data_IF_180670433456
#
_entry.id   IF_180670433456
#
_cell.length_a   1.000
_cell.length_b   1.000
_cell.length_c   1.000
_cell.angle_alpha   90.00
_cell.angle_beta   90.00
_cell.angle_gamma   90.00
#
_symmetry.space_group_name_H-M   'P 1'
#
loop_
_entity.id
_entity.type
_entity.pdbx_description
1 polymer ?
#
# COMPACT_ATOMS: atom_id res chain seq x y z
N UNK A 1 7.27 24.69 31.46
CA UNK A 1 6.74 23.88 30.02
C UNK A 1 6.94 24.75 29.23
N UNK A 2 7.95 25.48 28.17
CA UNK A 2 7.16 26.06 26.81
C UNK A 2 7.12 25.81 25.71
N UNK A 3 6.04 25.76 25.23
CA UNK A 3 5.08 25.13 24.44
C UNK A 3 5.77 26.28 23.34
N UNK A 4 6.72 25.86 22.66
CA UNK A 4 7.36 26.39 21.39
C UNK A 4 6.33 26.63 20.30
N UNK A 5 5.20 27.15 19.91
CA UNK A 5 4.06 27.05 18.98
C UNK A 5 5.04 28.26 17.90
N UNK A 6 6.10 27.65 17.41
CA UNK A 6 7.04 28.31 16.32
C UNK A 6 6.52 27.37 15.20
N UNK A 7 6.22 27.53 13.75
CA UNK A 7 6.38 26.96 12.79
C UNK A 7 7.92 26.84 12.56
N UNK A 8 8.41 25.71 12.61
CA UNK A 8 9.95 25.56 12.14
C UNK A 8 9.88 24.94 10.79
N UNK A 9 10.24 26.02 10.13
CA UNK A 9 10.82 25.79 8.61
C UNK A 9 12.23 25.26 8.26
N UNK A 10 12.84 24.19 7.81
CA UNK A 10 13.60 23.71 7.19
C UNK A 10 13.84 23.36 6.01
N UNK A 11 14.81 24.19 5.12
CA UNK A 11 14.95 23.23 3.84
C UNK A 11 15.48 22.38 3.37
N UNK A 12 15.12 21.71 2.69
CA UNK A 12 15.31 20.06 2.09
C UNK A 12 15.99 19.96 1.16
N UNK A 13 16.63 19.09 0.61
CA UNK A 13 17.26 19.13 -1.08
C UNK A 13 16.59 17.70 -1.60
N UNK A 14 15.97 17.35 -2.36
CA UNK A 14 15.95 15.96 -3.01
C UNK A 14 17.03 15.73 -3.45
N UNK A 15 17.71 14.57 -3.66
CA UNK A 15 18.72 13.99 -3.58
C UNK A 15 18.80 12.86 -4.98
N UNK A 16 19.25 12.27 -5.66
CA UNK A 16 19.67 11.54 -7.08
C UNK A 16 18.43 10.44 -6.15
N UNK A 17 17.64 9.69 -7.07
CA UNK A 17 16.60 8.97 -7.14
C UNK A 17 15.71 9.54 -6.22
N UNK A 18 15.02 10.75 -6.18
CA UNK A 18 13.44 11.31 -5.64
C UNK A 18 14.34 11.19 -4.28
N UNK A 19 15.46 11.12 -3.30
CA UNK A 19 15.03 10.89 -1.68
C UNK A 19 14.88 12.16 -0.85
N UNK A 20 14.77 12.32 -0.08
CA UNK A 20 14.88 13.51 1.13
C UNK A 20 15.01 12.81 2.28
N UNK A 21 16.66 13.54 2.93
CA UNK A 21 16.63 13.26 3.99
C UNK A 21 16.03 13.75 4.96
N UNK A 22 15.41 12.75 6.67
CA UNK A 22 15.08 13.54 7.55
C UNK A 22 15.56 14.52 8.03
N UNK A 23 15.55 15.84 8.29
CA UNK A 23 16.66 16.62 9.17
C UNK A 23 17.07 16.05 10.35
N UNK A 24 17.97 16.25 11.41
CA UNK A 24 18.41 15.89 12.44
C UNK A 24 17.04 16.51 13.47
N UNK A 25 16.70 17.45 13.15
CA UNK A 25 15.47 18.48 14.23
C UNK A 25 14.62 17.67 14.08
N UNK A 26 13.64 17.44 12.95
CA UNK A 26 12.65 16.59 12.78
C UNK A 26 12.60 15.39 13.44
N UNK A 27 13.78 14.38 13.31
CA UNK A 27 14.08 13.21 13.92
C UNK A 27 13.86 13.25 15.18
N UNK A 28 14.36 14.13 15.91
CA UNK A 28 14.55 14.62 17.61
C UNK A 28 13.14 14.71 17.69
N UNK A 29 12.35 15.74 17.37
CA UNK A 29 10.91 15.98 17.47
C UNK A 29 10.19 15.24 17.47
N UNK A 30 10.24 14.44 16.42
CA UNK A 30 9.23 13.36 16.26
C UNK A 30 9.75 11.92 16.44
N UNK A 31 10.49 11.95 17.52
CA UNK A 31 11.45 10.71 17.82
C UNK A 31 11.62 9.59 17.18
N UNK A 32 12.19 9.93 15.22
CA UNK A 32 11.69 8.87 14.47
C UNK A 32 13.21 8.14 14.69
N UNK A 33 12.80 6.55 14.45
CA UNK A 33 13.88 5.77 14.54
C UNK A 33 13.84 4.86 12.91
N UNK A 34 15.17 4.37 12.91
CA UNK A 34 15.14 2.93 11.84
C UNK A 34 14.00 1.90 12.00
N UNK A 35 13.57 1.81 10.70
CA UNK A 35 12.44 0.81 11.23
C UNK A 35 11.23 1.07 11.19
N UNK A 36 10.71 2.63 11.40
CA UNK A 36 9.66 3.22 11.45
C UNK A 36 8.69 3.55 9.93
N UNK A 37 7.65 3.61 9.84
CA UNK A 37 6.98 3.98 8.85
C UNK A 37 6.77 5.27 8.85
N UNK A 38 6.91 5.80 7.49
CA UNK A 38 6.04 6.85 6.85
C UNK A 38 5.12 6.71 6.24
N UNK A 39 3.86 7.67 6.60
CA UNK A 39 2.62 7.83 5.84
C UNK A 39 2.83 9.42 5.34
N UNK A 40 2.48 8.92 4.01
CA UNK A 40 2.72 10.30 3.03
C UNK A 40 0.60 10.79 2.96
N UNK A 41 0.46 11.31 2.93
CA UNK A 41 -0.85 12.28 2.72
C UNK A 41 -0.84 13.76 1.66
N UNK A 42 -1.60 13.75 0.93
CA UNK A 42 -1.30 14.79 -0.09
C UNK A 42 -2.47 15.72 0.38
N UNK A 43 -2.61 16.68 0.85
CA UNK A 43 -3.36 18.05 0.94
C UNK A 43 -3.64 18.76 0.12
N UNK A 44 -4.54 18.53 -1.18
CA UNK A 44 -4.45 19.15 -2.23
C UNK A 44 -5.20 20.71 -2.24
N UNK A 45 -5.74 20.90 -0.76
CA UNK A 45 -6.56 22.28 -0.80
C UNK A 45 -5.86 22.83 0.06
N UNK A 46 -4.53 22.48 0.49
CA UNK A 46 -3.52 23.41 0.92
C UNK A 46 -2.17 23.44 0.28
N UNK A 47 -2.06 22.26 -1.20
CA UNK A 47 -1.17 22.55 -1.93
C UNK A 47 -0.13 21.93 -0.56
N UNK A 48 -0.08 21.08 -0.46
CA UNK A 48 1.06 20.05 0.73
C UNK A 48 0.95 18.91 1.56
N UNK A 49 2.25 18.48 1.31
CA UNK A 49 2.36 17.02 1.57
C UNK A 49 2.44 16.77 3.13
N UNK A 50 1.71 16.13 3.49
CA UNK A 50 1.95 16.05 5.05
C UNK A 50 2.35 14.21 5.03
N UNK A 51 3.64 14.52 6.49
CA UNK A 51 4.16 13.33 6.56
C UNK A 51 4.36 12.73 7.91
N UNK A 52 3.11 11.61 8.45
CA UNK A 52 3.00 11.28 9.64
C UNK A 52 3.92 10.10 10.00
N UNK A 53 4.62 9.52 11.13
CA UNK A 53 5.28 8.52 11.47
C UNK A 53 3.94 8.20 12.40
N UNK A 54 4.47 6.37 11.67
CA UNK A 54 3.90 5.51 12.92
C UNK A 54 5.02 4.61 13.24
N UNK A 55 4.96 4.24 14.66
CA UNK A 55 5.25 3.48 15.44
C UNK A 55 5.40 2.32 15.66
N UNK A 56 3.84 1.72 15.31
CA UNK A 56 3.78 0.53 15.87
C UNK A 56 3.43 -0.35 14.39
N UNK A 57 4.32 -0.78 13.69
CA UNK A 57 4.33 -1.19 12.45
C UNK A 57 3.62 -2.74 12.64
N UNK A 58 3.34 -3.61 13.49
CA UNK A 58 2.50 -4.53 13.81
C UNK A 58 0.69 -4.32 13.47
N UNK A 59 0.22 -3.09 13.89
CA UNK A 59 -0.90 -2.43 13.63
C UNK A 59 -1.01 -1.82 12.22
N UNK A 60 -0.34 -1.54 11.44
CA UNK A 60 -0.14 -1.64 9.72
C UNK A 60 -0.52 -3.25 9.20
N UNK A 61 0.04 -3.51 9.68
CA UNK A 61 0.49 -5.55 9.66
C UNK A 61 -1.44 -5.94 9.76
N UNK A 62 -2.07 -5.93 10.87
CA UNK A 62 -2.81 -6.62 11.06
C UNK A 62 -4.14 -5.81 10.43
N UNK A 63 -4.09 -4.71 10.13
CA UNK A 63 -5.24 -4.16 8.93
C UNK A 63 -5.00 -5.06 7.69
N UNK A 64 -3.75 -5.49 7.14
CA UNK A 64 -4.30 -6.17 5.92
C UNK A 64 -4.73 -7.75 5.72
N UNK A 65 -4.44 -8.68 7.23
CA UNK A 65 -4.45 -9.57 7.40
C UNK A 65 -5.73 -9.94 8.42
N UNK A 66 -6.58 -8.86 8.65
CA UNK A 66 -7.86 -8.57 9.65
C UNK A 66 -9.35 -8.92 8.51
N UNK A 67 -8.90 -9.27 7.31
CA UNK A 67 -10.20 -9.54 6.10
C UNK A 67 -10.49 -11.24 6.58
N UNK A 68 -11.67 -11.40 7.68
CA UNK A 68 -12.12 -13.20 7.52
C UNK A 68 -12.13 -13.40 6.71
N UNK A 69 -12.70 -12.64 5.16
CA UNK A 69 -12.27 -13.18 4.10
C UNK A 69 -11.45 -13.07 3.02
N UNK A 70 -10.45 -13.28 3.58
CA UNK A 70 -9.15 -13.41 3.06
C UNK A 70 -8.59 -14.75 3.66
N UNK A 71 -8.93 -15.56 3.84
CA UNK A 71 -8.64 -17.04 4.49
C UNK A 71 -8.01 -18.25 3.01
N UNK A 72 -7.30 -19.22 3.70
CA UNK A 72 -7.26 -19.69 2.68
C UNK A 72 -8.35 -20.54 1.64
N UNK A 73 -8.92 -20.82 2.41
CA UNK A 73 -10.45 -21.44 1.50
C UNK A 73 -11.08 -20.66 0.84
N UNK A 74 -10.90 -19.46 1.04
CA UNK A 74 -11.61 -18.62 0.61
C UNK A 74 -10.78 -17.81 -0.85
N UNK A 75 -9.59 -17.67 -0.90
CA UNK A 75 -8.82 -17.55 -1.92
C UNK A 75 -8.49 -18.53 -2.73
N UNK A 76 -8.57 -20.03 -2.45
CA UNK A 76 -8.23 -21.60 -3.25
C UNK A 76 -9.66 -21.43 -4.10
N UNK A 77 -11.18 -21.50 -3.59
CA UNK A 77 -11.98 -21.35 -3.29
C UNK A 77 -12.22 -20.32 -4.72
N UNK A 78 -11.83 -18.54 -5.27
CA UNK A 78 -11.59 -18.16 -6.11
C UNK A 78 -11.07 -18.35 -7.30
N UNK A 79 -9.73 -19.19 -6.95
CA UNK A 79 -8.52 -19.79 -8.06
C UNK A 79 -9.77 -20.97 -8.90
N UNK A 80 -10.35 -21.84 -8.39
CA UNK A 80 -10.72 -23.10 -9.01
C UNK A 80 -11.63 -22.19 -9.81
N UNK A 81 -12.57 -21.05 -9.19
CA UNK A 81 -13.95 -21.02 -9.71
C UNK A 81 -13.21 -20.13 -11.40
N UNK A 82 -12.34 -19.54 -11.47
CA UNK A 82 -11.36 -18.69 -12.60
C UNK A 82 -10.99 -19.71 -13.21
N UNK A 83 -10.35 -20.63 -13.22
CA UNK A 83 -9.72 -21.78 -13.70
C UNK A 83 -11.10 -22.73 -14.36
N UNK A 84 -11.86 -23.12 -13.23
CA UNK A 84 -12.97 -23.82 -14.51
C UNK A 84 -13.59 -23.19 -15.20
N UNK A 85 -13.81 -21.64 -15.25
CA UNK A 85 -14.25 -20.40 -15.81
C UNK A 85 -13.61 -20.61 -17.37
N UNK A 86 -12.40 -20.74 -17.80
CA UNK A 86 -11.18 -20.38 -18.41
C UNK A 86 -11.06 -21.61 -19.25
N UNK A 87 -11.50 -23.27 -18.49
CA UNK A 87 -11.78 -24.20 -19.09
C UNK A 87 -12.66 -24.35 -19.84
N UNK A 88 -13.62 -24.13 -19.23
CA UNK A 88 -15.35 -24.14 -19.76
C UNK A 88 -15.15 -23.19 -21.38
N UNK A 89 -14.82 -22.20 -21.21
CA UNK A 89 -14.50 -20.84 -22.33
C UNK A 89 -13.76 -21.64 -23.39
N UNK A 90 -12.55 -22.67 -23.32
CA UNK A 90 -12.01 -23.00 -23.93
C UNK A 90 -12.70 -24.08 -24.91
N UNK A 91 -14.09 -24.89 -24.09
CA UNK A 91 -14.16 -26.28 -25.20
C UNK A 91 -15.22 -25.46 -25.62
N UNK A 92 -15.86 -24.61 -25.88
CA UNK A 92 -16.96 -23.98 -26.62
C UNK A 92 -16.33 -24.14 -28.33
N UNK A 93 -15.36 -24.15 -28.78
CA UNK A 93 -15.33 -23.92 -29.94
C UNK A 93 -14.13 -25.65 -30.78
N UNK A 94 -14.64 -26.73 -30.66
CA UNK A 94 -14.86 -27.96 -30.59
C UNK A 94 -16.06 -28.50 -31.16
N UNK A 95 -16.80 -28.31 -31.91
CA UNK A 95 -17.79 -29.46 -32.30
C UNK A 95 -18.55 -28.59 -33.93
N UNK A 96 -18.05 -28.82 -34.53
CA UNK A 96 -18.56 -28.42 -35.83
C UNK A 96 -18.72 -29.71 -36.66
N UNK A 97 -19.32 -30.81 -36.82
CA UNK A 97 -19.44 -31.64 -37.14
C UNK A 97 -19.51 -31.40 -39.36
N UNK A 98 -18.33 -32.02 -39.47
CA UNK A 98 -18.37 -32.15 -41.35
C UNK A 98 -19.79 -32.75 -41.87
N UNK A 99 -20.34 -32.92 -42.61
CA UNK A 99 -21.14 -33.37 -43.95
C UNK A 99 -20.24 -34.11 -44.46
N UNK A 100 -20.72 -35.61 -44.00
CA UNK A 100 -19.96 -36.56 -44.96
C UNK A 100 -21.01 -36.91 -46.63
N UNK A 101 -20.47 -36.77 -47.61
CA UNK A 101 -20.98 -37.25 -48.96
C UNK A 101 -21.68 -38.37 -48.85
#
# INVERSE_FOLDING_TARGET
MLVILGNILILGKVSRKWLVNIPAEIRKQFHIQEGDYLVWEVDKKHNVIVVRVIKDSLKILTGKYSDPNLTYDVVEDLAERITLREINASNRTRHAHSPCK
#
